data_IF_391332019537
#
_entry.id   IF_391332019537
#
_cell.length_a   1.000
_cell.length_b   1.000
_cell.length_c   1.000
_cell.angle_alpha   90.00
_cell.angle_beta   90.00
_cell.angle_gamma   90.00
#
_symmetry.space_group_name_H-M   'P 1'
#
loop_
_entity.id
_entity.type
_entity.pdbx_description
1 polymer ?
#
# COMPACT_ATOMS: atom_id res chain seq x y z
N UNK A 1 10.54 23.20 -2.24
CA UNK A 1 10.15 21.94 -2.47
C UNK A 1 11.13 21.43 -3.29
N UNK A 2 11.26 20.25 -2.79
CA UNK A 2 12.26 18.93 -3.41
C UNK A 2 11.70 17.57 -4.58
N UNK A 3 12.36 17.27 -4.67
CA UNK A 3 12.13 15.77 -5.37
C UNK A 3 12.46 14.54 -4.84
N UNK A 4 11.63 13.68 -5.09
CA UNK A 4 11.14 12.72 -3.68
C UNK A 4 10.78 11.22 -4.74
N UNK A 5 11.59 9.86 -4.39
CA UNK A 5 11.24 8.82 -5.10
C UNK A 5 10.15 8.26 -3.86
N UNK A 6 9.16 7.74 -4.19
CA UNK A 6 8.01 7.29 -3.45
C UNK A 6 8.24 5.45 -3.72
N UNK A 7 9.03 4.89 -2.90
CA UNK A 7 9.25 3.46 -2.43
C UNK A 7 8.66 2.54 -1.33
N UNK A 8 8.18 1.50 -1.43
CA UNK A 8 8.20 0.51 -0.72
C UNK A 8 9.48 -0.28 -0.09
N UNK A 9 8.89 -1.14 0.93
CA UNK A 9 10.03 -1.92 1.75
C UNK A 9 10.37 -3.11 1.89
N UNK A 10 9.84 -3.47 0.14
CA UNK A 10 9.93 -4.90 0.39
C UNK A 10 11.15 -5.27 -0.52
N UNK A 11 12.38 -4.70 -0.65
CA UNK A 11 13.73 -5.11 -0.89
C UNK A 11 13.39 -5.48 -2.43
N UNK A 12 12.79 -5.30 -3.51
CA UNK A 12 12.52 -5.68 -5.03
C UNK A 12 12.52 -4.12 -5.54
N UNK A 13 13.08 -4.08 -6.87
CA UNK A 13 13.36 -3.48 -7.69
C UNK A 13 12.19 -2.78 -8.31
N UNK A 14 11.24 -3.15 -8.22
CA UNK A 14 9.64 -3.03 -9.19
C UNK A 14 9.19 -2.12 -7.96
N UNK A 15 9.73 -2.34 -6.56
CA UNK A 15 8.50 -1.45 -5.48
C UNK A 15 8.77 -0.14 -5.05
N UNK A 16 8.04 0.75 -6.74
CA UNK A 16 8.44 1.77 -6.96
C UNK A 16 7.22 2.63 -6.75
N UNK A 17 6.66 3.39 -6.04
CA UNK A 17 4.80 3.57 -6.24
C UNK A 17 5.21 4.98 -7.34
N UNK A 18 6.56 6.07 -7.26
CA UNK A 18 6.36 7.47 -7.68
C UNK A 18 8.00 7.96 -8.01
N UNK A 19 8.58 7.88 -9.06
CA UNK A 19 9.45 8.18 -9.10
C UNK A 19 9.64 9.67 -9.15
N UNK A 20 10.09 10.42 -8.71
CA UNK A 20 10.59 12.45 -8.77
C UNK A 20 9.31 12.58 -8.51
N UNK A 21 8.91 12.49 -7.27
CA UNK A 21 7.36 13.75 -6.28
C UNK A 21 8.14 14.69 -6.21
N UNK A 22 7.63 15.95 -6.56
CA UNK A 22 7.85 17.35 -5.90
C UNK A 22 6.89 17.28 -4.66
N UNK A 23 7.54 17.43 -3.45
CA UNK A 23 6.85 17.16 -2.25
C UNK A 23 7.27 18.39 -1.44
N UNK A 24 6.72 19.01 -0.36
CA UNK A 24 7.27 19.52 0.98
C UNK A 24 8.65 18.46 1.24
N UNK A 25 9.43 18.52 1.91
CA UNK A 25 10.36 17.97 2.35
C UNK A 25 9.53 16.63 3.66
N UNK A 26 9.45 16.37 3.34
CA UNK A 26 8.86 14.73 4.23
C UNK A 26 9.46 14.57 5.81
N UNK A 27 9.11 14.41 6.68
CA UNK A 27 9.19 13.57 8.07
C UNK A 27 8.94 12.55 7.89
N UNK A 28 10.07 11.44 8.83
CA UNK A 28 9.62 10.29 9.45
C UNK A 28 8.01 10.37 10.33
N UNK A 29 7.43 9.59 10.03
CA UNK A 29 5.98 9.43 10.59
C UNK A 29 4.93 9.87 9.88
N UNK A 30 5.48 10.76 8.97
CA UNK A 30 4.11 11.58 8.08
C UNK A 30 3.20 10.69 7.30
N UNK A 31 1.98 11.06 7.09
CA UNK A 31 1.16 9.88 6.19
C UNK A 31 1.35 10.69 4.76
N UNK A 32 1.21 9.78 3.64
CA UNK A 32 1.21 10.38 2.22
C UNK A 32 -0.08 9.16 1.42
N UNK A 33 -0.69 10.41 0.99
CA UNK A 33 -2.20 9.62 0.00
C UNK A 33 -1.92 10.17 -1.23
N UNK A 34 -1.62 8.45 -2.14
CA UNK A 34 -1.49 8.30 -3.38
C UNK A 34 -2.87 8.10 -3.98
N UNK A 35 -3.11 9.60 -4.56
CA UNK A 35 -4.38 9.46 -5.76
C UNK A 35 -4.45 8.70 -6.30
N UNK A 36 -5.55 8.26 -7.11
CA UNK A 36 -5.97 7.42 -8.41
C UNK A 36 -5.88 6.28 -8.00
N UNK A 37 -5.80 5.68 -7.14
CA UNK A 37 -5.07 3.57 -7.05
C UNK A 37 -6.84 3.00 -7.27
N UNK A 38 -7.61 3.42 -7.28
CA UNK A 38 -8.61 2.05 -7.25
C UNK A 38 -8.55 1.50 -8.68
N UNK A 39 -8.41 1.56 -9.45
CA UNK A 39 -8.31 0.56 -10.67
C UNK A 39 -6.50 -0.23 -10.43
N UNK A 40 -6.38 -1.14 -10.49
CA UNK A 40 -4.60 -1.80 -10.71
C UNK A 40 -4.77 -2.77 -9.20
N UNK A 41 -4.22 -1.86 -8.43
CA UNK A 41 -3.93 -1.46 -7.32
C UNK A 41 -3.79 -2.47 -6.43
N UNK A 42 -5.29 -3.04 -6.02
CA UNK A 42 -5.21 -4.06 -5.12
C UNK A 42 -4.99 -5.60 -6.04
N UNK A 43 -4.88 -5.58 -7.13
CA UNK A 43 -5.25 -6.82 -8.23
C UNK A 43 -3.95 -6.95 -8.21
N UNK A 44 -3.21 -5.72 -8.00
CA UNK A 44 -1.01 -5.70 -8.30
C UNK A 44 -0.39 -6.33 -6.86
N UNK A 45 -1.51 -6.13 -5.79
CA UNK A 45 -0.90 -6.96 -4.70
C UNK A 45 -0.42 -7.97 -4.95
N UNK A 46 0.73 -8.41 -3.88
CA UNK A 46 1.35 -9.29 -3.28
C UNK A 46 1.49 -10.10 -2.06
N UNK A 47 2.08 -11.44 -1.84
CA UNK A 47 2.29 -11.38 -0.53
C UNK A 47 3.98 -11.07 -0.53
N UNK A 48 4.88 -11.08 -1.54
CA UNK A 48 6.17 -10.98 -1.34
C UNK A 48 6.80 -10.39 -0.21
N UNK A 49 7.68 -11.21 -0.13
CA UNK A 49 8.30 -11.49 1.72
C UNK A 49 7.77 -11.69 2.81
N UNK A 50 6.25 -12.59 2.27
CA UNK A 50 5.21 -13.31 2.87
C UNK A 50 4.35 -11.74 3.86
N UNK A 51 4.72 -10.70 3.93
CA UNK A 51 4.10 -9.11 4.40
C UNK A 51 2.13 -9.88 3.68
N UNK A 52 1.62 -9.58 4.44
CA UNK A 52 0.03 -9.90 4.11
C UNK A 52 -0.39 -8.60 3.51
N UNK A 53 -1.96 -8.82 2.23
CA UNK A 53 -2.08 -7.82 1.75
C UNK A 53 -3.31 -6.95 2.32
N UNK A 54 -3.11 -5.28 2.68
CA UNK A 54 -3.62 -4.13 3.35
C UNK A 54 -5.51 -4.79 3.03
N UNK A 55 -5.92 -4.52 4.06
CA UNK A 55 -7.42 -4.28 3.71
C UNK A 55 -7.37 -2.73 2.80
N UNK A 56 -8.97 -2.93 2.19
CA UNK A 56 -9.49 -1.72 1.59
C UNK A 56 -10.31 -1.20 2.38
N UNK A 57 -10.48 -0.27 2.79
CA UNK A 57 -11.30 0.40 3.42
C UNK A 57 -12.83 2.03 2.25
N UNK A 58 -13.81 1.76 2.94
CA UNK A 58 -14.71 2.32 2.24
C UNK A 58 -15.10 3.53 2.79
N UNK A 59 -15.26 5.08 2.31
CA UNK A 59 -15.48 6.10 3.07
C UNK A 59 -17.06 6.85 2.80
N UNK A 60 -17.83 6.66 3.08
CA UNK A 60 -19.22 7.06 2.60
C UNK A 60 -19.94 8.05 3.41
N UNK A 61 -20.48 9.21 2.92
CA UNK A 61 -20.50 9.90 4.22
C UNK A 61 -20.24 10.10 5.07
N UNK A 62 -19.29 10.24 5.44
CA UNK A 62 -18.63 10.38 7.02
C UNK A 62 -18.61 8.52 7.53
N UNK A 63 -18.55 8.08 6.87
CA UNK A 63 -18.74 6.34 7.51
C UNK A 63 -17.63 5.71 6.91
N UNK A 64 -16.89 5.01 7.53
CA UNK A 64 -15.89 3.97 7.41
C UNK A 64 -16.77 2.67 7.10
N UNK A 65 -16.13 2.00 5.96
CA UNK A 65 -16.62 0.47 6.26
C UNK A 65 -15.49 -0.56 5.79
N UNK A 66 -15.33 -1.59 5.88
CA UNK A 66 -14.48 -2.80 4.76
C UNK A 66 -14.67 -3.34 3.75
N UNK A 67 -14.40 -3.09 2.59
CA UNK A 67 -14.94 -3.81 1.54
C UNK A 67 -13.76 -4.68 1.50
N UNK A 68 -12.36 -5.23 1.75
CA UNK A 68 -11.88 -6.07 1.70
C UNK A 68 -11.05 -6.45 3.08
N UNK A 69 -10.88 -7.35 3.64
CA UNK A 69 -10.16 -7.35 5.16
C UNK A 69 -8.94 -7.45 5.22
N UNK A 70 -8.30 -7.33 5.83
CA UNK A 70 -6.39 -7.19 5.78
C UNK A 70 -6.58 -8.73 6.14
N UNK A 71 -5.40 -9.44 5.32
CA UNK A 71 -4.43 -10.72 5.57
C UNK A 71 -4.29 -11.03 7.19
N UNK A 72 -4.27 -11.91 7.50
CA UNK A 72 -3.68 -12.30 8.72
C UNK A 72 -2.47 -13.42 8.60
N UNK A 73 -1.87 -13.42 9.35
CA UNK A 73 -0.69 -14.28 9.16
C UNK A 73 -1.32 -15.88 8.58
N UNK A 74 -1.88 -16.29 9.47
CA UNK A 74 -2.91 -17.26 8.93
C UNK A 74 -3.10 -17.66 7.54
N UNK A 75 -3.82 -16.90 6.67
CA UNK A 75 -3.89 -16.77 5.37
C UNK A 75 -3.48 -16.48 5.01
N UNK A 76 -2.12 -16.23 4.82
CA UNK A 76 -0.43 -16.18 4.02
C UNK A 76 -0.06 -17.73 4.12
N UNK A 77 0.14 -18.18 5.39
CA UNK A 77 0.37 -19.85 5.51
C UNK A 77 -0.53 -20.56 4.80
N UNK A 78 -2.08 -20.56 4.72
CA UNK A 78 -3.14 -21.52 4.50
C UNK A 78 -2.81 -22.72 3.22
N UNK A 79 -1.73 -22.27 2.34
CA UNK A 79 -1.57 -23.28 1.58
C UNK A 79 -0.49 -24.53 1.99
N UNK A 80 0.47 -23.87 3.05
CA UNK A 80 1.81 -24.33 3.24
C UNK A 80 1.59 -25.49 3.96
N UNK A 81 2.40 -26.77 3.39
CA UNK A 81 2.32 -28.05 3.63
C UNK A 81 2.96 -28.54 5.46
#
# INVERSE_FOLDING_TARGET
MERFDVVGRCCESGDIIQPGVVLPEPKRGEILAVCTTGAYNYSMASNYNRIGRLPVAMINNGKTSLAVLRETLEDIVANDM
#
